data_IF_714579112472
#
_entry.id   IF_714579112472
#
_cell.length_a   1.000
_cell.length_b   1.000
_cell.length_c   1.000
_cell.angle_alpha   90.00
_cell.angle_beta   90.00
_cell.angle_gamma   90.00
#
_symmetry.space_group_name_H-M   'P 1'
#
loop_
_entity.id
_entity.type
_entity.pdbx_description
1 polymer ?
2 non-polymer ?
3 non-polymer ?
4 water ?
#
# COMPACT_ATOMS: atom_id res chain seq x y z
N UNK A 10 2.67 25.00 -7.78
CA UNK A 10 1.62 25.62 -6.93
C UNK A 10 0.19 25.20 -7.33
N UNK A 11 -0.75 26.14 -7.28
CA UNK A 11 -2.16 25.87 -7.58
C UNK A 11 -2.64 26.05 -9.01
N UNK A 12 -3.52 25.15 -9.43
CA UNK A 12 -4.08 25.20 -10.76
C UNK A 12 -5.31 26.09 -10.75
N UNK A 13 -5.54 26.84 -11.83
CA UNK A 13 -6.71 27.71 -11.87
C UNK A 13 -7.99 26.89 -11.71
N UNK A 14 -8.87 27.38 -10.83
CA UNK A 14 -10.12 26.71 -10.54
C UNK A 14 -11.06 26.54 -11.73
N UNK A 15 -11.51 25.31 -12.00
CA UNK A 15 -12.43 25.02 -13.12
C UNK A 15 -13.76 25.73 -12.94
N UNK A 16 -14.38 26.19 -14.06
CA UNK A 16 -15.66 26.89 -14.06
C UNK A 16 -16.76 26.29 -13.19
N UNK A 17 -16.91 24.96 -13.20
CA UNK A 17 -17.97 24.30 -12.44
C UNK A 17 -17.68 24.03 -10.98
N UNK A 18 -16.51 24.41 -10.49
CA UNK A 18 -16.19 24.17 -9.08
C UNK A 18 -16.55 25.32 -8.15
N UNK A 19 -17.36 25.03 -7.13
CA UNK A 19 -17.80 26.04 -6.15
C UNK A 19 -16.65 26.43 -5.23
N UNK A 20 -16.43 27.74 -5.07
CA UNK A 20 -15.35 28.20 -4.21
C UNK A 20 -15.42 27.74 -2.75
N UNK A 21 -16.61 27.37 -2.28
CA UNK A 21 -16.72 26.94 -0.88
C UNK A 21 -16.28 25.51 -0.62
N UNK A 22 -15.95 24.78 -1.68
CA UNK A 22 -15.49 23.40 -1.54
C UNK A 22 -13.98 23.26 -1.79
N UNK A 23 -13.29 24.39 -1.91
CA UNK A 23 -11.84 24.37 -2.14
C UNK A 23 -11.03 24.18 -0.86
N UNK A 24 -10.27 23.09 -0.83
CA UNK A 24 -9.39 22.80 0.30
C UNK A 24 -8.10 22.35 -0.38
N UNK A 25 -7.14 23.27 -0.49
CA UNK A 25 -5.87 23.00 -1.17
C UNK A 25 -4.93 21.97 -0.53
N UNK A 26 -5.46 20.74 -0.39
CA UNK A 26 -4.69 19.62 0.16
C UNK A 26 -3.66 19.14 -0.89
N UNK A 27 -2.46 18.79 -0.43
CA UNK A 27 -1.41 18.32 -1.33
C UNK A 27 -1.02 16.93 -0.89
N UNK A 28 -1.57 15.93 -1.59
CA UNK A 28 -1.33 14.52 -1.28
C UNK A 28 0.13 14.08 -1.25
N UNK A 29 1.00 14.75 -2.03
CA UNK A 29 2.42 14.40 -2.02
C UNK A 29 3.24 15.16 -0.98
N UNK A 30 2.59 16.09 -0.26
CA UNK A 30 3.26 16.87 0.78
C UNK A 30 2.25 17.62 1.65
N UNK A 31 1.34 16.90 2.31
CA UNK A 31 0.31 17.50 3.19
C UNK A 31 0.89 18.48 4.22
N UNK A 32 0.16 19.54 4.51
CA UNK A 32 0.64 20.57 5.44
C UNK A 32 0.97 20.08 6.85
N UNK A 33 0.11 19.21 7.39
CA UNK A 33 0.34 18.71 8.74
C UNK A 33 1.15 17.40 8.78
N UNK A 34 2.09 17.26 7.87
CA UNK A 34 2.89 16.04 7.78
C UNK A 34 3.73 15.63 8.99
N UNK A 35 4.29 16.60 9.70
CA UNK A 35 5.13 16.30 10.86
C UNK A 35 4.39 15.61 12.02
N UNK A 36 3.07 15.75 12.06
CA UNK A 36 2.27 15.13 13.11
C UNK A 36 2.00 13.64 12.90
N UNK A 37 2.37 13.14 11.73
CA UNK A 37 2.14 11.74 11.39
C UNK A 37 1.35 11.79 10.08
N UNK A 38 1.72 10.99 9.09
CA UNK A 38 1.00 11.08 7.81
C UNK A 38 -0.51 10.79 7.87
N UNK A 39 -0.94 9.86 8.71
CA UNK A 39 -2.36 9.56 8.80
C UNK A 39 -3.07 10.74 9.43
N UNK A 40 -2.39 11.40 10.37
CA UNK A 40 -2.92 12.58 11.06
C UNK A 40 -3.07 13.74 10.06
N UNK A 41 -2.10 13.85 9.16
CA UNK A 41 -2.12 14.90 8.14
C UNK A 41 -3.35 14.75 7.26
N UNK A 42 -3.59 13.53 6.78
CA UNK A 42 -4.74 13.28 5.94
C UNK A 42 -6.07 13.45 6.67
N UNK A 43 -6.09 13.18 7.97
CA UNK A 43 -7.31 13.28 8.76
C UNK A 43 -7.87 14.70 8.83
N UNK A 44 -7.04 15.70 8.56
CA UNK A 44 -7.51 17.09 8.62
C UNK A 44 -8.70 17.24 7.70
N UNK A 45 -8.77 16.41 6.68
CA UNK A 45 -9.88 16.42 5.72
C UNK A 45 -11.17 15.93 6.37
N UNK A 46 -11.07 15.47 7.61
CA UNK A 46 -12.24 14.96 8.32
C UNK A 46 -12.71 15.82 9.49
N UNK A 47 -12.04 16.97 9.70
CA UNK A 47 -12.42 17.87 10.77
C UNK A 47 -13.85 18.35 10.47
N UNK A 48 -14.58 18.68 11.55
CA UNK A 48 -16.00 19.11 11.47
C UNK A 48 -16.40 20.06 10.33
N UNK A 49 -15.65 21.14 10.14
CA UNK A 49 -15.95 22.12 9.10
C UNK A 49 -15.80 21.67 7.62
N UNK A 50 -14.94 20.66 7.38
CA UNK A 50 -14.71 20.20 6.01
C UNK A 50 -15.82 19.33 5.44
N UNK A 51 -16.28 19.65 4.22
CA UNK A 51 -17.36 18.90 3.54
C UNK A 51 -16.94 17.45 3.23
N UNK A 52 -17.89 16.63 2.81
CA UNK A 52 -17.60 15.23 2.47
C UNK A 52 -16.82 15.12 1.13
N UNK A 53 -17.03 16.08 0.22
CA UNK A 53 -16.35 16.06 -1.06
C UNK A 53 -15.78 17.45 -1.36
N UNK A 54 -14.46 17.55 -1.45
CA UNK A 54 -13.78 18.82 -1.72
C UNK A 54 -12.99 18.83 -3.02
N UNK A 55 -12.37 19.97 -3.34
CA UNK A 55 -11.56 20.13 -4.54
C UNK A 55 -10.29 20.83 -4.13
N UNK A 56 -9.15 20.25 -4.50
CA UNK A 56 -7.85 20.83 -4.20
C UNK A 56 -7.30 21.30 -5.52
N UNK A 57 -6.56 22.40 -5.48
CA UNK A 57 -6.00 22.96 -6.69
C UNK A 57 -4.57 22.41 -6.87
N UNK A 58 -4.10 21.68 -5.86
CA UNK A 58 -2.77 21.09 -5.90
C UNK A 58 -2.68 19.95 -6.94
N UNK A 59 -1.46 19.67 -7.38
CA UNK A 59 -1.22 18.59 -8.32
C UNK A 59 -2.14 18.57 -9.54
N UNK A 60 -2.40 19.75 -10.09
CA UNK A 60 -3.24 19.83 -11.27
C UNK A 60 -4.71 20.01 -11.00
N UNK A 61 -5.12 19.76 -9.75
CA UNK A 61 -6.52 19.88 -9.41
C UNK A 61 -7.31 18.57 -9.51
N UNK A 62 -7.94 18.19 -8.40
CA UNK A 62 -8.72 16.97 -8.37
C UNK A 62 -9.63 16.92 -7.15
N UNK A 63 -10.78 16.27 -7.29
CA UNK A 63 -11.72 16.15 -6.17
C UNK A 63 -11.13 15.17 -5.13
N UNK A 64 -11.69 15.20 -3.92
CA UNK A 64 -11.25 14.30 -2.83
C UNK A 64 -12.43 13.95 -1.91
N UNK A 65 -12.87 12.70 -1.94
CA UNK A 65 -13.96 12.24 -1.08
C UNK A 65 -13.27 12.06 0.27
N UNK A 66 -13.84 12.62 1.33
CA UNK A 66 -13.18 12.57 2.64
C UNK A 66 -13.78 11.60 3.65
N UNK A 67 -14.89 10.99 3.30
CA UNK A 67 -15.57 10.09 4.20
C UNK A 67 -15.75 8.68 3.65
N UNK A 68 -15.80 7.70 4.55
CA UNK A 68 -15.98 6.33 4.14
C UNK A 68 -17.20 6.09 3.26
N UNK A 69 -18.36 6.59 3.67
CA UNK A 69 -19.57 6.39 2.87
C UNK A 69 -19.38 6.79 1.42
N UNK A 70 -18.75 7.96 1.19
CA UNK A 70 -18.49 8.46 -0.16
C UNK A 70 -17.46 7.57 -0.87
N UNK A 71 -16.34 7.30 -0.19
CA UNK A 71 -15.27 6.48 -0.73
C UNK A 71 -15.74 5.08 -1.12
N UNK A 72 -16.51 4.44 -0.25
CA UNK A 72 -17.01 3.11 -0.55
C UNK A 72 -17.98 3.12 -1.73
N UNK A 73 -18.77 4.19 -1.83
CA UNK A 73 -19.74 4.30 -2.90
C UNK A 73 -19.08 4.42 -4.27
N UNK A 74 -18.11 5.32 -4.37
CA UNK A 74 -17.43 5.56 -5.61
C UNK A 74 -16.74 4.31 -6.12
N UNK A 75 -16.10 3.57 -5.22
CA UNK A 75 -15.39 2.35 -5.62
C UNK A 75 -16.31 1.24 -6.14
N UNK A 76 -17.57 1.26 -5.71
CA UNK A 76 -18.52 0.27 -6.15
C UNK A 76 -19.08 0.65 -7.50
N UNK A 77 -19.26 1.96 -7.71
CA UNK A 77 -19.82 2.48 -8.96
C UNK A 77 -18.75 2.71 -10.01
N UNK A 78 -18.33 1.62 -10.66
CA UNK A 78 -17.29 1.69 -11.67
C UNK A 78 -17.81 2.28 -12.97
N UNK A 79 -19.13 2.38 -13.09
CA UNK A 79 -19.70 2.96 -14.29
C UNK A 79 -19.45 4.47 -14.33
N UNK A 80 -19.62 5.14 -13.19
CA UNK A 80 -19.38 6.58 -13.16
C UNK A 80 -17.93 6.93 -12.79
N UNK A 81 -17.29 6.04 -12.02
CA UNK A 81 -15.91 6.24 -11.56
C UNK A 81 -14.98 5.16 -12.16
N UNK A 82 -14.28 5.49 -13.25
CA UNK A 82 -13.39 4.54 -13.93
C UNK A 82 -11.95 4.50 -13.45
N UNK A 83 -11.40 3.28 -13.37
CA UNK A 83 -10.01 3.06 -12.95
C UNK A 83 -9.03 3.30 -14.10
N UNK A 84 -9.54 3.70 -15.26
CA UNK A 84 -8.68 3.92 -16.43
C UNK A 84 -7.57 4.96 -16.23
N UNK A 85 -7.80 5.95 -15.37
CA UNK A 85 -6.85 7.01 -15.05
C UNK A 85 -7.02 7.17 -13.55
N UNK A 86 -6.49 6.22 -12.78
CA UNK A 86 -6.53 6.14 -11.31
C UNK A 86 -5.55 6.89 -10.43
N UNK A 87 -4.59 7.60 -11.02
CA UNK A 87 -3.63 8.31 -10.20
C UNK A 87 -3.61 9.82 -10.36
N UNK A 88 -3.10 10.49 -9.33
CA UNK A 88 -2.95 11.93 -9.33
C UNK A 88 -1.44 12.07 -9.45
N UNK A 89 -0.92 12.93 -10.33
CA UNK A 89 -1.57 13.85 -11.28
C UNK A 89 -2.12 13.16 -12.53
N UNK A 90 -2.72 13.96 -13.42
CA UNK A 90 -3.30 13.44 -14.63
C UNK A 90 -2.34 12.71 -15.58
N UNK A 91 -1.11 13.18 -15.71
CA UNK A 91 -0.19 12.51 -16.62
C UNK A 91 0.19 11.12 -16.11
N UNK A 92 0.28 10.97 -14.80
CA UNK A 92 0.62 9.68 -14.19
C UNK A 92 -0.51 8.66 -14.38
N UNK A 93 -1.76 9.11 -14.20
CA UNK A 93 -2.88 8.23 -14.37
C UNK A 93 -3.10 7.86 -15.83
N UNK A 94 -2.87 8.80 -16.74
CA UNK A 94 -3.06 8.52 -18.15
C UNK A 94 -2.03 7.50 -18.64
N UNK A 95 -0.81 7.58 -18.11
CA UNK A 95 0.26 6.66 -18.49
C UNK A 95 0.18 5.33 -17.78
N UNK A 96 -0.50 5.27 -16.65
CA UNK A 96 -0.62 4.04 -15.88
C UNK A 96 -1.50 3.05 -16.60
N UNK A 97 -0.99 1.85 -16.83
CA UNK A 97 -1.77 0.82 -17.52
C UNK A 97 -1.57 -0.57 -16.97
N UNK A 98 -1.20 -0.69 -15.71
CA UNK A 98 -0.99 -2.01 -15.11
C UNK A 98 -2.30 -2.77 -15.13
N UNK A 99 -2.23 -4.10 -15.12
CA UNK A 99 -3.41 -4.94 -15.12
C UNK A 99 -3.46 -5.68 -13.77
N UNK A 100 -4.64 -5.79 -13.14
CA UNK A 100 -5.94 -5.27 -13.59
C UNK A 100 -6.33 -3.86 -13.12
N UNK A 101 -5.45 -3.18 -12.39
CA UNK A 101 -5.76 -1.86 -11.86
C UNK A 101 -6.24 -0.76 -12.84
N UNK A 102 -5.81 -0.80 -14.09
CA UNK A 102 -6.26 0.22 -15.03
C UNK A 102 -7.50 -0.19 -15.85
N UNK A 103 -8.17 -1.25 -15.43
CA UNK A 103 -9.36 -1.72 -16.14
C UNK A 103 -10.61 -1.73 -15.26
N UNK A 104 -11.77 -1.59 -15.88
CA UNK A 104 -13.04 -1.64 -15.15
C UNK A 104 -13.73 -2.93 -15.59
N UNK A 105 -14.73 -3.37 -14.82
CA UNK A 105 -15.43 -4.60 -15.23
C UNK A 105 -16.12 -4.18 -16.53
N UNK A 106 -16.45 -5.14 -17.42
CA UNK A 106 -16.26 -6.59 -17.33
C UNK A 106 -14.85 -7.06 -17.69
N UNK A 107 -14.13 -6.24 -18.45
CA UNK A 107 -12.79 -6.59 -18.91
C UNK A 107 -11.78 -7.00 -17.85
N UNK A 108 -11.76 -6.28 -16.72
CA UNK A 108 -10.77 -6.60 -15.69
C UNK A 108 -10.94 -7.89 -14.93
N UNK A 109 -12.18 -8.35 -14.78
CA UNK A 109 -12.44 -9.58 -14.03
C UNK A 109 -11.58 -10.77 -14.44
N UNK A 110 -11.55 -11.10 -15.73
CA UNK A 110 -10.79 -12.24 -16.24
C UNK A 110 -9.32 -12.30 -15.83
N UNK A 111 -8.72 -11.14 -15.60
CA UNK A 111 -7.31 -11.08 -15.23
C UNK A 111 -6.99 -11.35 -13.77
N UNK A 112 -7.99 -11.21 -12.91
CA UNK A 112 -7.80 -11.44 -11.46
C UNK A 112 -7.47 -12.87 -11.16
N UNK A 113 -8.22 -13.80 -11.75
CA UNK A 113 -8.00 -15.23 -11.54
C UNK A 113 -6.57 -15.62 -11.82
N UNK A 114 -6.00 -15.11 -12.90
CA UNK A 114 -4.62 -15.43 -13.21
C UNK A 114 -3.67 -14.91 -12.14
N UNK A 115 -3.90 -13.69 -11.67
CA UNK A 115 -3.04 -13.11 -10.65
C UNK A 115 -3.13 -13.96 -9.41
N UNK A 116 -4.33 -14.42 -9.10
CA UNK A 116 -4.56 -15.25 -7.93
C UNK A 116 -3.75 -16.54 -7.99
N UNK A 117 -3.36 -16.95 -9.19
CA UNK A 117 -2.59 -18.15 -9.36
C UNK A 117 -1.18 -18.00 -8.81
N UNK A 118 -0.70 -16.77 -8.67
CA UNK A 118 0.64 -16.56 -8.15
C UNK A 118 0.75 -15.90 -6.78
N UNK A 119 -0.30 -15.23 -6.33
CA UNK A 119 -0.26 -14.62 -5.01
C UNK A 119 -1.47 -14.98 -4.13
N UNK A 120 -2.40 -15.74 -4.67
CA UNK A 120 -3.58 -16.12 -3.92
C UNK A 120 -3.30 -16.98 -2.69
N UNK A 121 -4.33 -17.13 -1.86
CA UNK A 121 -4.24 -17.89 -0.61
C UNK A 121 -3.52 -19.22 -0.77
N UNK A 122 -3.85 -20.00 -1.82
CA UNK A 122 -3.19 -21.30 -2.06
C UNK A 122 -1.68 -21.17 -2.10
N UNK A 123 -1.17 -20.19 -2.84
CA UNK A 123 0.26 -20.01 -2.93
C UNK A 123 0.80 -19.53 -1.59
N UNK A 124 0.04 -18.66 -0.93
CA UNK A 124 0.49 -18.14 0.36
C UNK A 124 0.63 -19.26 1.38
N UNK A 125 -0.39 -20.11 1.48
CA UNK A 125 -0.35 -21.22 2.43
C UNK A 125 0.94 -21.99 2.28
N UNK A 126 1.35 -22.19 1.02
CA UNK A 126 2.55 -22.94 0.72
C UNK A 126 3.86 -22.18 0.93
N UNK A 127 3.77 -20.87 1.17
CA UNK A 127 4.97 -20.07 1.42
C UNK A 127 5.26 -19.88 2.92
N UNK A 128 4.27 -20.19 3.76
CA UNK A 128 4.39 -20.01 5.20
C UNK A 128 5.72 -20.42 5.79
N UNK A 129 6.19 -21.61 5.49
CA UNK A 129 7.48 -22.05 6.04
C UNK A 129 8.67 -21.14 5.67
N UNK A 130 8.77 -20.77 4.40
CA UNK A 130 9.87 -19.91 3.96
C UNK A 130 9.78 -18.50 4.54
N UNK A 131 8.56 -17.97 4.61
CA UNK A 131 8.32 -16.64 5.16
C UNK A 131 8.80 -16.59 6.59
N UNK A 132 8.32 -17.51 7.43
CA UNK A 132 8.74 -17.53 8.82
C UNK A 132 10.25 -17.71 8.94
N UNK A 133 10.83 -18.55 8.08
CA UNK A 133 12.27 -18.78 8.10
C UNK A 133 13.08 -17.53 7.80
N UNK A 134 12.60 -16.69 6.88
CA UNK A 134 13.32 -15.47 6.53
C UNK A 134 13.19 -14.45 7.64
N UNK A 135 11.99 -14.31 8.20
CA UNK A 135 11.72 -13.37 9.29
C UNK A 135 12.66 -13.61 10.49
N UNK A 136 12.75 -14.87 10.92
CA UNK A 136 13.59 -15.25 12.06
C UNK A 136 15.08 -14.99 11.85
N UNK A 137 15.61 -15.36 10.68
CA UNK A 137 17.03 -15.13 10.44
C UNK A 137 17.38 -13.66 10.55
N UNK A 138 16.60 -12.80 9.88
CA UNK A 138 16.81 -11.36 9.91
C UNK A 138 16.78 -10.80 11.35
N UNK A 139 15.72 -11.17 12.08
CA UNK A 139 15.54 -10.72 13.45
C UNK A 139 16.69 -11.16 14.35
N UNK A 140 16.97 -12.46 14.39
CA UNK A 140 18.06 -12.95 15.24
C UNK A 140 19.36 -12.29 14.83
N UNK A 141 19.45 -11.92 13.56
CA UNK A 141 20.64 -11.28 13.03
C UNK A 141 20.79 -9.90 13.66
N UNK A 142 19.66 -9.27 14.02
CA UNK A 142 19.68 -7.95 14.63
C UNK A 142 19.67 -7.99 16.16
N UNK A 143 18.89 -8.90 16.72
CA UNK A 143 18.76 -9.03 18.17
C UNK A 143 20.00 -8.72 19.02
N UNK A 144 21.19 -9.23 18.66
CA UNK A 144 22.37 -8.93 19.50
C UNK A 144 22.93 -7.52 19.46
N UNK A 145 22.74 -6.83 18.34
CA UNK A 145 23.26 -5.46 18.20
C UNK A 145 22.58 -4.45 19.11
N UNK A 146 21.31 -4.66 19.45
CA UNK A 146 20.63 -3.72 20.31
C UNK A 146 20.12 -2.47 19.60
N UNK A 147 20.22 -2.44 18.27
CA UNK A 147 19.78 -1.31 17.47
C UNK A 147 19.63 -1.74 16.00
N UNK A 148 19.02 -0.87 15.21
CA UNK A 148 18.80 -1.14 13.80
C UNK A 148 18.03 0.02 13.21
N UNK A 149 18.10 0.16 11.90
CA UNK A 149 17.26 1.17 11.28
C UNK A 149 16.26 0.27 10.57
N UNK A 150 15.17 0.00 11.27
CA UNK A 150 14.15 -0.87 10.79
C UNK A 150 13.77 -0.77 9.32
N UNK A 151 13.83 0.41 8.70
CA UNK A 151 13.40 0.49 7.32
C UNK A 151 14.30 -0.30 6.38
N UNK A 152 15.60 -0.12 6.50
CA UNK A 152 16.51 -0.83 5.62
C UNK A 152 16.92 -2.21 6.15
N UNK A 153 16.91 -2.40 7.47
CA UNK A 153 17.32 -3.68 8.05
C UNK A 153 16.27 -4.82 8.09
N UNK A 154 14.99 -4.50 7.98
CA UNK A 154 13.96 -5.52 8.01
C UNK A 154 12.77 -5.23 7.10
N UNK A 155 12.19 -4.04 7.20
CA UNK A 155 11.01 -3.63 6.41
C UNK A 155 11.13 -3.77 4.89
N UNK A 156 12.30 -3.46 4.36
CA UNK A 156 12.52 -3.56 2.92
C UNK A 156 12.93 -4.99 2.57
N UNK A 157 13.99 -5.51 3.21
CA UNK A 157 14.45 -6.87 2.91
C UNK A 157 13.46 -8.03 3.11
N UNK A 158 12.75 -8.06 4.23
CA UNK A 158 11.80 -9.15 4.48
C UNK A 158 10.78 -9.36 3.36
N UNK A 159 9.95 -8.35 3.03
CA UNK A 159 8.95 -8.49 1.96
C UNK A 159 9.54 -8.57 0.57
N UNK A 160 10.53 -7.74 0.28
CA UNK A 160 11.12 -7.72 -1.05
C UNK A 160 11.83 -9.03 -1.42
N UNK A 161 12.58 -9.63 -0.49
CA UNK A 161 13.27 -10.88 -0.77
C UNK A 161 12.29 -12.04 -0.95
N UNK A 162 11.18 -11.99 -0.21
CA UNK A 162 10.14 -13.01 -0.30
C UNK A 162 9.58 -12.95 -1.72
N UNK A 163 9.37 -11.74 -2.22
CA UNK A 163 8.84 -11.54 -3.57
C UNK A 163 9.88 -11.85 -4.63
N UNK A 164 11.04 -11.21 -4.54
CA UNK A 164 12.08 -11.49 -5.52
C UNK A 164 12.25 -12.99 -5.71
N UNK A 165 12.13 -13.74 -4.62
CA UNK A 165 12.25 -15.19 -4.67
C UNK A 165 11.15 -15.81 -5.49
N UNK A 166 9.92 -15.54 -5.09
CA UNK A 166 8.72 -16.05 -5.77
C UNK A 166 8.72 -15.66 -7.24
N UNK A 167 9.31 -14.52 -7.56
CA UNK A 167 9.35 -14.02 -8.92
C UNK A 167 10.57 -14.47 -9.73
N UNK A 168 11.45 -15.23 -9.12
CA UNK A 168 12.62 -15.69 -9.85
C UNK A 168 13.53 -14.56 -10.32
N UNK A 169 13.54 -13.47 -9.57
CA UNK A 169 14.36 -12.31 -9.88
C UNK A 169 15.47 -12.18 -8.82
N UNK A 170 16.73 -12.03 -9.26
CA UNK A 170 17.88 -11.92 -8.38
C UNK A 170 17.82 -10.76 -7.39
N UNK A 171 18.31 -11.00 -6.18
CA UNK A 171 18.29 -9.97 -5.14
C UNK A 171 19.15 -8.74 -5.47
N UNK A 172 20.23 -8.93 -6.23
CA UNK A 172 21.11 -7.81 -6.59
C UNK A 172 20.36 -6.76 -7.43
N UNK A 173 19.16 -7.11 -7.90
CA UNK A 173 18.40 -6.19 -8.71
C UNK A 173 17.48 -5.32 -7.85
N UNK A 174 17.40 -5.63 -6.56
CA UNK A 174 16.53 -4.88 -5.66
C UNK A 174 16.70 -3.35 -5.61
N UNK A 175 17.91 -2.85 -5.33
CA UNK A 175 18.05 -1.40 -5.29
C UNK A 175 17.51 -0.64 -6.50
N UNK A 176 17.74 -1.18 -7.70
CA UNK A 176 17.28 -0.56 -8.95
C UNK A 176 15.77 -0.59 -9.05
N UNK A 177 15.20 -1.77 -8.80
CA UNK A 177 13.75 -1.94 -8.89
C UNK A 177 13.03 -1.17 -7.83
N UNK A 178 13.56 -1.17 -6.61
CA UNK A 178 12.96 -0.44 -5.49
C UNK A 178 12.88 1.05 -5.81
N UNK A 179 13.95 1.61 -6.37
CA UNK A 179 14.00 3.01 -6.74
C UNK A 179 12.92 3.38 -7.74
N UNK A 180 12.78 2.54 -8.78
CA UNK A 180 11.80 2.75 -9.84
C UNK A 180 10.36 2.68 -9.34
N UNK A 181 10.06 1.72 -8.47
CA UNK A 181 8.71 1.62 -7.94
C UNK A 181 8.40 2.87 -7.09
N UNK A 182 9.36 3.32 -6.29
CA UNK A 182 9.13 4.51 -5.48
C UNK A 182 8.82 5.76 -6.31
N UNK A 183 9.39 5.88 -7.50
CA UNK A 183 9.16 7.05 -8.34
C UNK A 183 7.71 7.08 -8.81
N UNK A 184 7.02 5.95 -8.65
CA UNK A 184 5.62 5.86 -9.03
C UNK A 184 4.70 6.21 -7.86
N UNK A 185 5.17 5.97 -6.63
CA UNK A 185 4.38 6.25 -5.44
C UNK A 185 4.74 7.55 -4.68
N UNK A 186 6.03 7.86 -4.64
CA UNK A 186 6.55 9.05 -3.98
C UNK A 186 7.73 9.56 -4.80
N UNK A 187 7.45 10.16 -5.97
CA UNK A 187 8.48 10.69 -6.86
C UNK A 187 9.37 11.78 -6.24
N UNK A 188 10.68 11.59 -6.30
CA UNK A 188 11.59 12.57 -5.76
C UNK A 188 11.84 13.66 -6.79
N UNK A 189 11.17 13.56 -7.92
CA UNK A 189 11.30 14.57 -8.95
C UNK A 189 12.25 14.29 -10.08
N UNK A 190 13.14 13.32 -9.90
CA UNK A 190 14.07 13.01 -10.96
C UNK A 190 13.43 12.27 -12.15
N UNK A 191 12.27 11.65 -11.92
CA UNK A 191 11.58 10.92 -12.98
C UNK A 191 10.08 11.19 -13.03
N UNK A 192 9.56 11.24 -14.25
CA UNK A 192 8.12 11.44 -14.45
C UNK A 192 7.50 10.06 -14.21
N UNK A 193 6.18 9.98 -14.13
CA UNK A 193 5.56 8.67 -13.93
C UNK A 193 5.79 7.78 -15.14
N UNK A 194 5.66 8.34 -16.34
CA UNK A 194 5.84 7.58 -17.58
C UNK A 194 7.24 6.98 -17.70
N UNK A 195 8.26 7.76 -17.33
CA UNK A 195 9.65 7.33 -17.40
C UNK A 195 9.98 6.16 -16.49
N UNK A 196 9.50 6.19 -15.26
CA UNK A 196 9.74 5.12 -14.30
C UNK A 196 9.03 3.85 -14.79
N UNK A 197 7.78 3.99 -15.19
CA UNK A 197 7.01 2.87 -15.70
C UNK A 197 7.76 2.19 -16.83
N UNK A 198 8.16 2.96 -17.84
CA UNK A 198 8.86 2.37 -18.97
C UNK A 198 10.17 1.72 -18.56
N UNK A 199 10.82 2.27 -17.55
CA UNK A 199 12.10 1.72 -17.09
C UNK A 199 11.85 0.35 -16.48
N UNK A 200 10.67 0.20 -15.89
CA UNK A 200 10.28 -1.05 -15.26
C UNK A 200 9.99 -2.05 -16.38
N UNK A 201 9.27 -1.58 -17.39
CA UNK A 201 8.92 -2.41 -18.53
C UNK A 201 10.21 -2.83 -19.24
N UNK A 202 11.15 -1.89 -19.35
CA UNK A 202 12.43 -2.15 -19.99
C UNK A 202 13.13 -3.32 -19.30
N UNK A 203 12.92 -3.45 -18.00
CA UNK A 203 13.50 -4.50 -17.19
C UNK A 203 12.79 -5.83 -17.38
N UNK A 204 11.46 -5.78 -17.36
CA UNK A 204 10.63 -6.98 -17.47
C UNK A 204 10.50 -7.63 -18.86
N UNK A 205 10.49 -6.83 -19.92
CA UNK A 205 10.32 -7.34 -21.27
C UNK A 205 11.20 -8.50 -21.69
N UNK A 206 12.54 -8.39 -21.54
CA UNK A 206 13.47 -9.46 -21.91
C UNK A 206 13.21 -10.75 -21.12
N UNK A 207 12.77 -10.57 -19.87
CA UNK A 207 12.48 -11.67 -18.97
C UNK A 207 11.15 -12.40 -19.32
N UNK A 208 10.13 -11.63 -19.63
CA UNK A 208 8.88 -12.24 -20.00
C UNK A 208 9.09 -13.02 -21.30
N UNK A 209 9.99 -12.54 -22.17
CA UNK A 209 10.26 -13.23 -23.43
C UNK A 209 11.03 -14.51 -23.12
N UNK A 210 12.00 -14.46 -22.21
CA UNK A 210 12.77 -15.67 -21.93
C UNK A 210 11.99 -16.71 -21.15
N UNK A 211 11.03 -16.27 -20.35
CA UNK A 211 10.19 -17.17 -19.58
C UNK A 211 9.09 -17.82 -20.44
N UNK A 212 8.80 -17.23 -21.59
CA UNK A 212 7.82 -17.79 -22.51
C UNK A 212 8.47 -18.80 -23.43
N UNK A 213 9.80 -18.72 -23.57
CA UNK A 213 10.55 -19.64 -24.40
C UNK A 213 10.89 -20.85 -23.54
N UNK A 214 11.40 -20.59 -22.34
CA UNK A 214 11.76 -21.64 -21.39
C UNK A 214 11.14 -21.27 -20.03
N UNK A 215 9.88 -21.64 -19.82
CA UNK A 215 9.21 -21.32 -18.55
C UNK A 215 9.64 -22.15 -17.34
N UNK A 216 9.71 -21.46 -16.19
CA UNK A 216 10.05 -22.10 -14.92
C UNK A 216 8.76 -22.15 -14.13
N UNK A 217 8.85 -22.31 -12.81
CA UNK A 217 7.65 -22.38 -11.94
C UNK A 217 7.42 -21.08 -11.17
N UNK A 218 8.27 -20.09 -11.41
CA UNK A 218 8.19 -18.79 -10.77
C UNK A 218 6.95 -18.00 -11.18
N UNK A 219 6.68 -16.93 -10.44
CA UNK A 219 5.52 -16.06 -10.68
C UNK A 219 5.42 -15.49 -12.09
N UNK A 220 6.54 -14.96 -12.60
CA UNK A 220 6.54 -14.39 -13.93
C UNK A 220 6.32 -15.46 -15.02
N UNK A 221 6.85 -16.66 -14.83
CA UNK A 221 6.63 -17.74 -15.81
C UNK A 221 5.14 -18.05 -15.88
N UNK A 222 4.51 -18.17 -14.72
CA UNK A 222 3.08 -18.49 -14.66
C UNK A 222 2.24 -17.42 -15.36
N UNK A 223 2.60 -16.15 -15.18
CA UNK A 223 1.86 -15.04 -15.77
C UNK A 223 2.10 -14.93 -17.26
N UNK A 224 3.36 -15.02 -17.67
CA UNK A 224 3.70 -14.88 -19.07
C UNK A 224 3.11 -15.98 -19.93
N UNK A 225 2.92 -17.15 -19.33
CA UNK A 225 2.35 -18.30 -20.04
C UNK A 225 0.93 -18.57 -19.54
N UNK A 226 0.33 -17.55 -18.94
CA UNK A 226 -1.01 -17.70 -18.41
C UNK A 226 -2.15 -17.59 -19.38
N UNK A 227 -3.34 -17.97 -18.92
CA UNK A 227 -4.55 -17.94 -19.74
C UNK A 227 -5.65 -17.18 -19.01
N UNK A 228 -6.34 -16.30 -19.72
CA UNK A 228 -7.45 -15.54 -19.12
C UNK A 228 -8.70 -15.88 -19.90
N UNK A 229 -9.65 -16.51 -19.23
CA UNK A 229 -10.88 -16.93 -19.86
C UNK A 229 -10.64 -17.82 -21.08
N UNK A 230 -9.75 -18.81 -20.91
CA UNK A 230 -9.45 -19.75 -21.98
C UNK A 230 -8.45 -19.35 -23.07
N UNK A 231 -8.36 -18.06 -23.35
CA UNK A 231 -7.43 -17.61 -24.38
C UNK A 231 -6.09 -17.36 -23.72
N UNK A 232 -4.99 -17.48 -24.48
CA UNK A 232 -3.69 -17.23 -23.87
C UNK A 232 -3.40 -15.74 -23.74
N UNK A 233 -2.78 -15.36 -22.63
CA UNK A 233 -2.45 -13.95 -22.39
C UNK A 233 -1.38 -13.50 -23.38
N UNK A 234 -1.36 -12.22 -23.74
CA UNK A 234 -0.38 -11.71 -24.68
C UNK A 234 0.87 -11.28 -23.96
N UNK A 235 1.93 -10.98 -24.71
CA UNK A 235 3.19 -10.52 -24.12
C UNK A 235 3.00 -9.16 -23.43
N UNK A 236 2.23 -8.28 -24.05
CA UNK A 236 1.97 -6.95 -23.50
C UNK A 236 1.22 -7.06 -22.19
N UNK A 237 0.14 -7.85 -22.17
CA UNK A 237 -0.65 -8.01 -20.94
C UNK A 237 0.19 -8.53 -19.77
N UNK A 238 1.03 -9.53 -20.02
CA UNK A 238 1.86 -10.13 -18.98
C UNK A 238 2.74 -9.07 -18.37
N UNK A 239 3.23 -8.19 -19.23
CA UNK A 239 4.13 -7.12 -18.81
C UNK A 239 3.37 -6.20 -17.87
N UNK A 240 2.19 -5.81 -18.30
CA UNK A 240 1.38 -4.92 -17.50
C UNK A 240 0.93 -5.56 -16.20
N UNK A 241 0.78 -6.88 -16.17
CA UNK A 241 0.35 -7.56 -14.95
C UNK A 241 1.54 -7.75 -14.02
N UNK A 242 2.70 -8.05 -14.60
CA UNK A 242 3.88 -8.26 -13.78
C UNK A 242 4.37 -6.98 -13.14
N UNK A 243 4.14 -5.85 -13.80
CA UNK A 243 4.58 -4.58 -13.26
C UNK A 243 3.82 -4.25 -12.00
N UNK A 244 2.56 -4.67 -11.95
CA UNK A 244 1.71 -4.43 -10.80
C UNK A 244 2.16 -5.29 -9.64
N UNK A 245 2.55 -6.53 -9.94
CA UNK A 245 3.01 -7.44 -8.88
C UNK A 245 4.31 -6.96 -8.27
N UNK A 246 5.16 -6.32 -9.07
CA UNK A 246 6.43 -5.80 -8.59
C UNK A 246 6.19 -4.71 -7.56
N UNK A 247 5.29 -3.79 -7.87
CA UNK A 247 4.96 -2.70 -6.96
C UNK A 247 4.40 -3.24 -5.65
N UNK A 248 3.55 -4.24 -5.71
CA UNK A 248 3.00 -4.82 -4.50
C UNK A 248 4.04 -5.45 -3.60
N UNK A 249 4.98 -6.20 -4.17
CA UNK A 249 6.00 -6.83 -3.35
C UNK A 249 7.06 -5.88 -2.84
N UNK A 250 7.23 -4.75 -3.51
CA UNK A 250 8.26 -3.80 -3.11
C UNK A 250 7.83 -2.54 -2.38
N UNK A 251 6.59 -2.07 -2.55
CA UNK A 251 6.19 -0.85 -1.86
C UNK A 251 4.84 -0.82 -1.16
N UNK A 252 4.42 -1.94 -0.57
CA UNK A 252 3.16 -1.98 0.15
C UNK A 252 3.45 -2.43 1.57
N UNK A 253 3.73 -3.71 1.76
CA UNK A 253 4.01 -4.24 3.07
C UNK A 253 5.26 -3.59 3.65
N UNK A 254 6.23 -3.25 2.80
CA UNK A 254 7.48 -2.64 3.32
C UNK A 254 7.17 -1.37 4.08
N UNK A 255 6.26 -0.56 3.55
CA UNK A 255 5.91 0.68 4.19
C UNK A 255 5.05 0.41 5.43
N UNK A 256 4.08 -0.48 5.32
CA UNK A 256 3.21 -0.79 6.45
C UNK A 256 3.92 -1.28 7.71
N UNK A 257 4.88 -2.19 7.55
CA UNK A 257 5.62 -2.70 8.70
C UNK A 257 6.28 -1.58 9.49
N UNK A 258 6.79 -0.55 8.80
CA UNK A 258 7.41 0.57 9.49
C UNK A 258 6.43 1.33 10.38
N UNK A 259 5.25 1.63 9.86
CA UNK A 259 4.24 2.33 10.66
C UNK A 259 3.91 1.48 11.87
N UNK A 260 3.72 0.18 11.66
CA UNK A 260 3.38 -0.74 12.75
C UNK A 260 4.43 -0.87 13.84
N UNK A 261 5.70 -0.97 13.45
CA UNK A 261 6.75 -1.13 14.43
C UNK A 261 6.98 0.17 15.19
N UNK A 262 6.75 1.30 14.51
CA UNK A 262 6.91 2.62 15.13
C UNK A 262 5.93 2.69 16.31
N UNK A 263 4.66 2.41 16.03
CA UNK A 263 3.62 2.42 17.05
C UNK A 263 3.98 1.49 18.21
N UNK A 264 4.37 0.27 17.88
CA UNK A 264 4.75 -0.70 18.90
C UNK A 264 5.90 -0.15 19.73
N UNK A 265 6.88 0.48 19.06
CA UNK A 265 8.02 1.04 19.75
C UNK A 265 7.59 2.09 20.80
N UNK A 266 6.55 2.84 20.47
CA UNK A 266 6.04 3.89 21.35
C UNK A 266 4.92 3.46 22.31
N UNK A 267 4.56 2.18 22.32
CA UNK A 267 3.49 1.75 23.20
C UNK A 267 3.77 0.41 23.87
N UNK A 268 4.67 0.41 24.86
CA UNK A 268 5.03 -0.81 25.59
C UNK A 268 3.78 -1.54 26.08
N UNK A 269 2.68 -0.80 26.18
CA UNK A 269 1.39 -1.32 26.63
C UNK A 269 0.83 -2.34 25.64
N UNK A 270 0.65 -1.87 24.40
CA UNK A 270 0.10 -2.70 23.35
C UNK A 270 0.98 -3.88 22.95
N UNK A 271 2.29 -3.77 23.11
CA UNK A 271 3.10 -4.90 22.74
C UNK A 271 2.96 -5.94 23.83
N UNK A 272 2.92 -5.48 25.07
CA UNK A 272 2.77 -6.36 26.22
C UNK A 272 1.44 -7.13 26.08
N UNK A 273 0.45 -6.47 25.49
CA UNK A 273 -0.85 -7.08 25.32
C UNK A 273 -0.73 -8.29 24.42
N UNK A 274 0.21 -8.23 23.46
CA UNK A 274 0.40 -9.31 22.51
C UNK A 274 1.32 -10.40 23.05
N UNK A 275 2.39 -10.01 23.73
CA UNK A 275 3.31 -10.97 24.30
C UNK A 275 2.51 -11.87 25.23
N UNK A 276 1.79 -11.25 26.16
CA UNK A 276 0.98 -12.01 27.10
C UNK A 276 -0.18 -12.82 26.49
N UNK A 277 -0.82 -12.31 25.44
CA UNK A 277 -1.93 -13.02 24.82
C UNK A 277 -1.79 -13.14 23.27
N UNK A 278 -0.81 -13.95 22.83
CA UNK A 278 -0.46 -14.25 21.44
C UNK A 278 -1.60 -14.45 20.45
N UNK A 279 -2.67 -15.09 20.90
CA UNK A 279 -3.80 -15.39 20.02
C UNK A 279 -4.46 -14.15 19.44
N UNK A 280 -4.20 -12.98 20.01
CA UNK A 280 -4.85 -11.78 19.48
C UNK A 280 -4.02 -11.05 18.43
N UNK A 281 -2.83 -11.58 18.11
CA UNK A 281 -1.98 -10.98 17.07
C UNK A 281 -2.75 -10.88 15.74
N UNK A 282 -3.50 -11.92 15.36
CA UNK A 282 -4.23 -11.79 14.10
C UNK A 282 -5.13 -10.55 14.15
N UNK A 283 -5.88 -10.40 15.24
CA UNK A 283 -6.81 -9.28 15.43
C UNK A 283 -6.03 -7.96 15.53
N UNK A 284 -4.86 -8.01 16.15
CA UNK A 284 -4.04 -6.82 16.29
C UNK A 284 -3.61 -6.30 14.93
N UNK A 285 -3.30 -7.24 14.03
CA UNK A 285 -2.88 -6.92 12.67
C UNK A 285 -3.98 -6.14 11.95
N UNK A 286 -5.22 -6.60 12.10
CA UNK A 286 -6.33 -5.94 11.43
C UNK A 286 -6.48 -4.51 11.92
N UNK A 287 -6.34 -4.31 13.23
CA UNK A 287 -6.45 -2.98 13.83
C UNK A 287 -5.30 -2.06 13.40
N UNK A 288 -4.11 -2.63 13.25
CA UNK A 288 -2.97 -1.85 12.80
C UNK A 288 -3.18 -1.48 11.33
N UNK A 289 -3.81 -2.35 10.57
CA UNK A 289 -4.07 -2.08 9.16
C UNK A 289 -5.08 -0.97 9.02
N UNK A 290 -5.98 -0.86 9.99
CA UNK A 290 -7.02 0.19 9.97
C UNK A 290 -6.38 1.53 10.34
N UNK A 291 -5.79 1.56 11.54
CA UNK A 291 -5.19 2.79 12.03
C UNK A 291 -4.09 3.33 11.16
N UNK A 292 -3.27 2.46 10.59
CA UNK A 292 -2.16 2.90 9.74
C UNK A 292 -2.30 2.53 8.26
N UNK A 293 -3.49 2.76 7.73
CA UNK A 293 -3.79 2.51 6.34
C UNK A 293 -2.84 3.43 5.55
N UNK A 294 -2.46 3.03 4.34
CA UNK A 294 -1.50 3.83 3.61
C UNK A 294 -1.66 4.05 2.11
N UNK A 295 -2.73 3.55 1.51
CA UNK A 295 -2.89 3.72 0.07
C UNK A 295 -3.94 4.75 -0.29
N UNK A 296 -3.65 5.55 -1.31
CA UNK A 296 -4.60 6.57 -1.76
C UNK A 296 -4.66 6.77 -3.26
N UNK A 297 -5.51 5.99 -3.93
CA UNK A 297 -5.69 6.22 -5.35
C UNK A 297 -7.17 6.46 -5.59
N UNK A 298 -7.60 6.58 -6.84
CA UNK A 298 -9.00 6.86 -7.04
C UNK A 298 -9.57 6.40 -8.37
N UNK A 299 -10.22 7.33 -9.06
CA UNK A 299 -10.88 7.05 -10.31
C UNK A 299 -11.10 8.33 -11.11
N UNK A 300 -11.61 8.21 -12.34
CA UNK A 300 -11.87 9.36 -13.20
C UNK A 300 -13.29 9.29 -13.73
N UNK A 301 -13.97 10.44 -13.75
CA UNK A 301 -15.36 10.51 -14.21
C UNK A 301 -15.57 10.16 -15.69
N UNK A 302 -16.52 9.25 -15.93
CA UNK A 302 -16.85 8.79 -17.29
C UNK A 302 -17.98 9.62 -17.90
N UNK A 303 -18.57 10.51 -17.10
CA UNK A 303 -19.65 11.40 -17.59
C UNK A 303 -20.07 12.44 -16.56
N UNK A 304 -20.82 13.47 -17.01
CA UNK A 304 -21.30 14.53 -16.11
C UNK A 304 -22.18 13.81 -15.08
N UNK A 305 -21.86 13.93 -13.80
CA UNK A 305 -22.62 13.22 -12.80
C UNK A 305 -22.80 14.02 -11.51
N UNK A 306 -24.02 14.02 -10.97
CA UNK A 306 -24.25 14.75 -9.75
C UNK A 306 -24.10 13.73 -8.63
N UNK A 307 -23.09 13.93 -7.79
CA UNK A 307 -22.74 13.03 -6.68
C UNK A 307 -22.87 13.72 -5.32
N UNK A 308 -23.84 13.33 -4.51
CA UNK A 308 -24.05 13.95 -3.21
C UNK A 308 -24.12 15.48 -3.33
N UNK A 309 -24.99 15.98 -4.22
CA UNK A 309 -25.16 17.41 -4.43
C UNK A 309 -24.04 18.19 -5.11
N UNK A 310 -22.95 17.50 -5.42
CA UNK A 310 -21.80 18.14 -6.06
C UNK A 310 -21.79 17.85 -7.55
N UNK A 311 -21.66 18.89 -8.36
CA UNK A 311 -21.64 18.74 -9.82
C UNK A 311 -20.24 18.33 -10.27
N UNK A 312 -20.13 17.14 -10.84
CA UNK A 312 -18.86 16.63 -11.34
C UNK A 312 -19.00 16.52 -12.85
N UNK A 313 -17.94 16.87 -13.57
CA UNK A 313 -17.94 16.83 -15.04
C UNK A 313 -17.01 15.75 -15.59
N UNK A 314 -17.42 15.12 -16.69
CA UNK A 314 -16.64 14.05 -17.29
C UNK A 314 -15.18 14.46 -17.35
N UNK A 315 -14.29 13.51 -17.10
CA UNK A 315 -12.87 13.79 -17.14
C UNK A 315 -12.29 14.28 -15.83
N UNK A 316 -13.16 14.57 -14.86
CA UNK A 316 -12.70 15.05 -13.56
C UNK A 316 -12.07 13.87 -12.84
N UNK A 317 -10.94 14.07 -12.19
CA UNK A 317 -10.33 12.99 -11.44
C UNK A 317 -10.90 13.08 -10.02
N UNK A 318 -10.99 11.94 -9.33
CA UNK A 318 -11.49 11.93 -7.95
C UNK A 318 -10.73 10.95 -7.04
N UNK A 319 -9.85 11.50 -6.21
CA UNK A 319 -9.06 10.71 -5.27
C UNK A 319 -10.03 10.12 -4.26
N UNK A 320 -9.91 8.83 -3.98
CA UNK A 320 -10.75 8.15 -2.99
C UNK A 320 -9.80 7.40 -2.07
N UNK A 321 -9.12 8.12 -1.17
CA UNK A 321 -8.16 7.51 -0.24
C UNK A 321 -8.59 6.31 0.57
N UNK A 322 -8.03 5.16 0.22
CA UNK A 322 -8.31 3.92 0.93
C UNK A 322 -7.97 4.07 2.40
N UNK A 323 -7.09 5.02 2.70
CA UNK A 323 -6.65 5.23 4.06
C UNK A 323 -7.65 5.95 4.94
N UNK A 324 -8.56 6.71 4.34
CA UNK A 324 -9.53 7.46 5.14
C UNK A 324 -10.71 6.73 5.74
N UNK A 325 -11.29 5.77 5.02
CA UNK A 325 -12.47 5.05 5.52
C UNK A 325 -12.33 4.56 6.98
N UNK A 326 -11.22 3.90 7.28
CA UNK A 326 -11.03 3.40 8.63
C UNK A 326 -10.75 4.46 9.70
N UNK A 327 -10.31 5.65 9.29
CA UNK A 327 -10.02 6.72 10.22
C UNK A 327 -11.24 7.58 10.46
N UNK A 328 -12.25 7.44 9.60
CA UNK A 328 -13.52 8.18 9.70
C UNK A 328 -14.24 7.89 11.03
N UNK A 329 -14.46 8.93 11.84
CA UNK A 329 -15.14 8.78 13.13
C UNK A 329 -16.52 8.18 12.98
N UNK A 330 -17.15 8.42 11.84
CA UNK A 330 -18.48 7.89 11.55
C UNK A 330 -18.45 6.41 11.18
N UNK A 331 -17.27 5.81 11.26
CA UNK A 331 -17.07 4.40 10.94
C UNK A 331 -16.46 3.65 12.13
N UNK A 332 -15.65 4.36 12.91
CA UNK A 332 -15.00 3.80 14.11
C UNK A 332 -14.95 4.89 15.19
N UNK A 333 -15.68 4.66 16.27
CA UNK A 333 -15.83 5.59 17.39
C UNK A 333 -14.66 6.44 17.86
N UNK A 334 -13.51 5.81 18.13
CA UNK A 334 -12.36 6.60 18.58
C UNK A 334 -11.22 6.33 17.61
N UNK A 335 -11.41 6.78 16.36
CA UNK A 335 -10.48 6.63 15.23
C UNK A 335 -8.99 6.55 15.44
N UNK A 336 -8.39 7.55 16.08
CA UNK A 336 -6.94 7.50 16.24
C UNK A 336 -6.45 6.63 17.38
N UNK A 337 -7.35 5.96 18.08
CA UNK A 337 -6.95 5.09 19.18
C UNK A 337 -6.80 3.65 18.66
N UNK A 338 -5.70 3.00 19.03
CA UNK A 338 -5.46 1.61 18.65
C UNK A 338 -5.96 0.69 19.74
N UNK A 339 -7.08 0.02 19.48
CA UNK A 339 -7.69 -0.90 20.44
C UNK A 339 -7.78 -2.29 19.79
N UNK A 340 -6.85 -3.16 20.18
CA UNK A 340 -6.81 -4.52 19.65
C UNK A 340 -8.08 -5.29 19.88
N UNK A 341 -8.88 -4.86 20.86
CA UNK A 341 -10.16 -5.52 21.16
C UNK A 341 -11.39 -4.90 20.50
N UNK A 342 -11.17 -4.04 19.51
CA UNK A 342 -12.24 -3.38 18.76
C UNK A 342 -13.14 -4.44 18.10
N UNK A 343 -14.42 -4.44 18.45
CA UNK A 343 -15.38 -5.43 17.94
C UNK A 343 -15.72 -5.43 16.44
N UNK A 344 -15.67 -4.27 15.78
CA UNK A 344 -15.98 -4.23 14.36
C UNK A 344 -14.99 -3.30 13.66
N UNK A 345 -13.74 -3.75 13.58
CA UNK A 345 -12.68 -3.00 12.95
C UNK A 345 -13.06 -2.83 11.47
N UNK A 346 -13.57 -1.65 11.15
CA UNK A 346 -14.02 -1.28 9.82
C UNK A 346 -12.96 -0.46 9.06
N UNK A 347 -12.79 -0.74 7.77
CA UNK A 347 -11.79 -0.05 6.94
C UNK A 347 -11.84 -0.50 5.49
N UNK A 348 -11.08 0.20 4.64
CA UNK A 348 -10.98 -0.13 3.22
C UNK A 348 -9.51 -0.12 2.83
N UNK A 349 -8.65 -0.55 3.75
CA UNK A 349 -7.20 -0.58 3.56
C UNK A 349 -6.76 -1.33 2.32
N UNK A 350 -7.47 -2.40 1.97
CA UNK A 350 -7.11 -3.19 0.80
C UNK A 350 -8.01 -2.84 -0.39
N UNK A 351 -8.66 -1.69 -0.31
CA UNK A 351 -9.52 -1.29 -1.39
C UNK A 351 -10.96 -1.66 -1.14
N UNK A 352 -11.78 -1.47 -2.17
CA UNK A 352 -13.20 -1.77 -2.08
C UNK A 352 -13.74 -1.94 -3.49
N UNK A 353 -14.75 -2.79 -3.65
CA UNK A 353 -15.33 -2.99 -4.96
C UNK A 353 -14.68 -4.11 -5.76
N UNK A 354 -14.71 -3.99 -7.09
CA UNK A 354 -14.15 -5.01 -7.96
C UNK A 354 -12.63 -5.11 -7.95
N UNK A 355 -11.94 -4.11 -7.38
CA UNK A 355 -10.47 -4.14 -7.37
C UNK A 355 -9.83 -4.56 -6.04
N UNK A 356 -10.62 -5.17 -5.15
CA UNK A 356 -10.13 -5.61 -3.85
C UNK A 356 -8.77 -6.33 -3.98
N UNK A 357 -7.78 -5.92 -3.16
CA UNK A 357 -6.42 -6.48 -3.18
C UNK A 357 -6.29 -8.00 -3.18
N UNK A 358 -5.56 -8.52 -4.18
CA UNK A 358 -5.36 -9.95 -4.29
C UNK A 358 -4.16 -10.40 -3.48
N UNK A 359 -3.38 -9.45 -3.02
CA UNK A 359 -2.21 -9.79 -2.23
C UNK A 359 -2.41 -9.73 -0.73
N UNK A 360 -3.56 -9.20 -0.31
CA UNK A 360 -3.85 -9.07 1.09
C UNK A 360 -3.58 -10.30 1.93
N UNK A 361 -3.79 -11.48 1.37
CA UNK A 361 -3.54 -12.69 2.14
C UNK A 361 -2.03 -12.83 2.39
N UNK A 362 -1.22 -12.52 1.38
CA UNK A 362 0.22 -12.59 1.52
C UNK A 362 0.64 -11.50 2.51
N UNK A 363 -0.02 -10.35 2.41
CA UNK A 363 0.25 -9.22 3.26
C UNK A 363 0.03 -9.59 4.72
N UNK A 364 -1.13 -10.14 5.03
CA UNK A 364 -1.42 -10.50 6.41
C UNK A 364 -0.44 -11.50 7.00
N UNK A 365 -0.07 -12.54 6.26
CA UNK A 365 0.87 -13.53 6.81
C UNK A 365 2.18 -12.86 7.13
N UNK A 366 2.60 -11.92 6.28
CA UNK A 366 3.85 -11.19 6.48
C UNK A 366 3.79 -10.28 7.68
N UNK A 367 2.67 -9.60 7.86
CA UNK A 367 2.55 -8.73 9.00
C UNK A 367 2.50 -9.56 10.27
N UNK A 368 1.63 -10.57 10.27
CA UNK A 368 1.47 -11.44 11.44
C UNK A 368 2.77 -12.18 11.84
N UNK A 369 3.50 -12.70 10.85
CA UNK A 369 4.74 -13.40 11.14
C UNK A 369 5.71 -12.40 11.76
N UNK A 370 5.79 -11.19 11.21
CA UNK A 370 6.69 -10.19 11.77
C UNK A 370 6.39 -9.92 13.26
N UNK A 371 5.14 -9.65 13.58
CA UNK A 371 4.74 -9.37 14.97
C UNK A 371 5.08 -10.51 15.90
N UNK A 372 4.72 -11.73 15.51
CA UNK A 372 4.96 -12.91 16.35
C UNK A 372 6.44 -13.25 16.53
N UNK A 373 7.21 -13.15 15.45
CA UNK A 373 8.63 -13.47 15.53
C UNK A 373 9.50 -12.35 16.09
N UNK A 374 9.02 -11.11 16.04
CA UNK A 374 9.81 -10.02 16.59
C UNK A 374 9.56 -9.95 18.07
N UNK A 375 8.29 -9.88 18.46
CA UNK A 375 7.93 -9.78 19.88
C UNK A 375 8.47 -10.96 20.71
N UNK A 376 8.60 -12.11 20.08
CA UNK A 376 9.10 -13.29 20.76
C UNK A 376 10.60 -13.21 21.04
N UNK A 377 11.31 -12.41 20.26
CA UNK A 377 12.75 -12.28 20.43
C UNK A 377 13.21 -10.96 21.08
N UNK A 378 12.57 -9.87 20.68
CA UNK A 378 12.91 -8.56 21.19
C UNK A 378 11.64 -7.89 21.69
N UNK A 379 11.14 -8.28 22.87
CA UNK A 379 9.91 -7.70 23.42
C UNK A 379 10.06 -6.26 23.95
N UNK A 380 11.27 -5.90 24.34
CA UNK A 380 11.52 -4.58 24.91
C UNK A 380 12.36 -3.76 23.92
N UNK A 381 11.78 -2.67 23.38
CA UNK A 381 12.51 -1.79 22.46
C UNK A 381 11.84 -0.44 22.29
N UNK A 382 12.56 0.50 21.71
CA UNK A 382 12.02 1.84 21.54
C UNK A 382 12.74 2.69 20.48
N UNK A 383 12.21 3.89 20.25
CA UNK A 383 12.75 4.85 19.31
C UNK A 383 14.12 5.31 19.80
N UNK A 384 15.10 5.39 18.89
CA UNK A 384 16.46 5.78 19.25
C UNK A 384 16.48 7.13 19.99
N UNK A 385 17.54 7.38 20.78
CA UNK A 385 17.68 8.63 21.55
C UNK A 385 17.52 9.92 20.73
N UNK A 386 16.52 10.71 21.10
CA UNK A 386 16.25 11.99 20.47
C UNK A 386 15.90 12.07 19.00
N UNK A 387 15.49 10.94 18.44
CA UNK A 387 15.13 10.88 17.04
C UNK A 387 13.68 11.25 16.84
N UNK A 388 13.40 12.00 15.78
CA UNK A 388 12.05 12.40 15.47
C UNK A 388 11.74 11.70 14.15
N UNK A 389 10.73 10.83 14.20
CA UNK A 389 10.34 10.05 13.05
C UNK A 389 9.56 10.80 11.98
N UNK A 390 10.18 10.93 10.81
CA UNK A 390 9.61 11.62 9.65
C UNK A 390 8.88 10.65 8.70
N UNK A 391 7.62 10.96 8.37
CA UNK A 391 6.83 10.16 7.45
C UNK A 391 6.93 10.76 6.06
N UNK A 392 6.52 9.99 5.05
CA UNK A 392 6.54 10.42 3.64
C UNK A 392 5.16 10.18 3.03
N UNK A 393 4.63 11.16 2.31
CA UNK A 393 3.29 11.00 1.74
C UNK A 393 3.28 10.73 0.22
N UNK A 394 2.21 10.11 -0.27
CA UNK A 394 2.12 9.82 -1.69
C UNK A 394 0.99 8.86 -1.99
N UNK A 395 1.05 8.17 -3.13
CA UNK A 395 0.01 7.22 -3.50
C UNK A 395 0.05 6.12 -2.48
N UNK A 396 1.25 5.90 -1.93
CA UNK A 396 1.48 4.92 -0.88
C UNK A 396 2.42 5.61 0.09
N UNK A 397 1.92 5.93 1.27
CA UNK A 397 2.74 6.61 2.27
C UNK A 397 3.69 5.67 2.97
N UNK A 398 4.81 6.21 3.45
CA UNK A 398 5.79 5.41 4.13
C UNK A 398 6.50 6.16 5.26
N UNK A 399 7.55 5.53 5.78
CA UNK A 399 8.35 6.07 6.87
C UNK A 399 9.78 6.28 6.40
N UNK A 400 10.23 7.53 6.39
CA UNK A 400 11.59 7.84 5.92
C UNK A 400 12.70 7.06 6.64
N UNK A 401 12.56 6.88 7.96
CA UNK A 401 13.57 6.19 8.73
C UNK A 401 13.01 5.86 10.09
N UNK A 402 13.30 4.65 10.57
CA UNK A 402 12.84 4.23 11.88
C UNK A 402 13.96 3.58 12.65
N UNK A 403 14.83 4.38 13.30
CA UNK A 403 15.93 3.80 14.08
C UNK A 403 15.41 3.36 15.44
N UNK A 404 15.72 2.12 15.82
CA UNK A 404 15.24 1.60 17.10
C UNK A 404 16.42 1.19 17.96
N UNK A 405 16.18 1.02 19.27
CA UNK A 405 17.23 0.58 20.19
C UNK A 405 16.61 -0.32 21.24
N UNK A 406 17.45 -1.20 21.81
CA UNK A 406 17.02 -2.10 22.87
C UNK A 406 18.21 -2.68 23.61
N UNK A 407 17.98 -3.11 24.84
CA UNK A 407 19.02 -3.70 25.68
C UNK A 407 19.06 -5.20 25.33
N UNK A 408 20.20 -5.66 24.78
CA UNK A 408 20.36 -7.08 24.41
C UNK A 408 19.95 -8.04 25.53
N UNK A 409 20.18 -7.63 26.78
CA UNK A 409 19.87 -8.44 27.95
C UNK A 409 18.37 -8.68 28.18
N UNK A 410 17.54 -7.95 27.46
CA UNK A 410 16.09 -8.15 27.64
C UNK A 410 15.53 -8.97 26.47
N UNK A 411 16.41 -9.37 25.55
CA UNK A 411 16.01 -10.16 24.38
C UNK A 411 16.30 -11.64 24.63
N UNK A 412 15.70 -12.48 23.79
CA UNK A 412 15.93 -13.92 23.85
C UNK A 412 16.04 -14.58 22.49
N UNK A 413 17.15 -15.30 22.32
CA UNK A 413 17.44 -16.03 21.10
C UNK A 413 16.49 -17.21 21.06
N UNK A 414 15.56 -17.18 20.10
CA UNK A 414 14.58 -18.26 19.92
C UNK A 414 15.03 -19.12 18.74
N UNK A 415 14.65 -20.40 18.75
CA UNK A 415 15.05 -21.28 17.66
C UNK A 415 13.85 -21.60 16.76
N UNK A 416 13.97 -21.25 15.48
CA UNK A 416 12.90 -21.54 14.54
C UNK A 416 12.86 -23.01 14.16
#
# INVERSE_FOLDING_TARGET
TTETIQSNANLAPLPPHVPEHLVFDFDMYNPSNLSAGVQEAWAVLQESNVPDLVWTRCNGGHWIATRGQLIREAYEDYRHFSSECPFIPREAGEAYDFIPTSMDPPEQRQFRALANQVVGMPVVDKLENRIQELACSLIESLRPQGQCNFTEDYAEPFPIRIFMLLAGLPEEDIPHLKYLTDQMTRPDGSMTFAEAKEALYDYLIPIIEQRRQKPGTDAISIVANGQVNGRPITSDEAKRMCGLLLVGGLDTVVNFLSFSMEFLAKSPEHRQELIERPERIPAACEELLRRFSLVADGRILTSDYEFHGVQLKKGDQILLPQMLSGLDERENACPMHVDFSRQKVSHTTFGHGSHLCLGQHLARREIIVTLKEWLTRIPDFSIAPGAQIQHKSGIVSGVQALPLVWDPATTKAVHHHHHH
#
